data_IF_402111201083
#
_entry.id   IF_402111201083
#
_cell.length_a   1.000
_cell.length_b   1.000
_cell.length_c   1.000
_cell.angle_alpha   90.00
_cell.angle_beta   90.00
_cell.angle_gamma   90.00
#
_symmetry.space_group_name_H-M   'P 1'
#
loop_
_entity.id
_entity.type
_entity.pdbx_description
1 polymer ?
#
# COMPACT_ATOMS: atom_id res chain seq x y z
N UNK A 1 -30.62 -5.27 -25.92
CA UNK A 1 -30.27 -4.85 -24.34
C UNK A 1 -30.31 -5.21 -22.90
N UNK A 2 -32.04 -5.40 -22.91
CA UNK A 2 -32.11 -5.82 -21.53
C UNK A 2 -31.74 -6.74 -20.61
N UNK A 3 -30.79 -7.83 -21.34
CA UNK A 3 -30.32 -9.25 -20.90
C UNK A 3 -29.35 -8.90 -20.06
N UNK A 4 -27.88 -8.27 -20.95
CA UNK A 4 -26.85 -7.58 -20.73
C UNK A 4 -27.05 -6.66 -19.60
N UNK A 5 -27.76 -5.82 -19.58
CA UNK A 5 -28.04 -4.70 -18.30
C UNK A 5 -27.85 -5.87 -16.68
N UNK A 6 -29.42 -6.84 -17.06
CA UNK A 6 -29.26 -8.05 -15.35
C UNK A 6 -27.89 -8.64 -15.51
N UNK A 7 -27.62 -8.78 -16.38
CA UNK A 7 -26.01 -10.02 -15.72
C UNK A 7 -24.61 -8.84 -15.26
N UNK A 8 -24.67 -7.67 -15.75
CA UNK A 8 -23.98 -6.52 -15.10
C UNK A 8 -24.30 -6.09 -14.13
N UNK A 9 -25.81 -6.32 -14.24
CA UNK A 9 -26.35 -5.63 -12.52
C UNK A 9 -26.29 -6.75 -11.20
N UNK A 10 -25.72 -7.76 -11.78
CA UNK A 10 -25.65 -9.06 -10.83
C UNK A 10 -23.80 -8.52 -10.66
N UNK A 11 -23.26 -8.90 -12.06
CA UNK A 11 -22.11 -8.74 -11.77
C UNK A 11 -21.25 -8.25 -10.49
N UNK A 12 -22.13 -6.31 -10.76
CA UNK A 12 -21.43 -5.59 -9.80
C UNK A 12 -21.43 -5.72 -8.01
N UNK A 13 -22.55 -6.26 -7.69
CA UNK A 13 -22.80 -6.63 -5.97
C UNK A 13 -21.73 -7.61 -6.09
N UNK A 14 -21.45 -8.73 -6.95
CA UNK A 14 -20.37 -9.53 -6.68
C UNK A 14 -18.79 -9.58 -6.73
N UNK A 15 -18.47 -8.70 -7.95
CA UNK A 15 -17.41 -7.78 -7.40
C UNK A 15 -17.20 -7.14 -6.20
N UNK A 16 -18.08 -6.29 -5.85
CA UNK A 16 -18.01 -5.36 -4.24
C UNK A 16 -17.91 -6.07 -3.46
N UNK A 17 -18.59 -7.10 -2.94
CA UNK A 17 -18.42 -8.26 -2.28
C UNK A 17 -17.05 -8.76 -2.01
N UNK A 18 -16.38 -9.05 -3.19
CA UNK A 18 -15.30 -9.64 -3.30
C UNK A 18 -13.76 -9.07 -2.94
N UNK A 19 -14.15 -7.25 -3.34
CA UNK A 19 -12.93 -6.13 -2.83
C UNK A 19 -13.24 -6.15 -1.74
N UNK A 20 -15.14 -5.88 -0.78
CA UNK A 20 -14.46 -5.62 0.47
C UNK A 20 -13.68 -6.88 1.16
N UNK A 21 -14.17 -8.13 1.02
CA UNK A 21 -13.59 -9.25 1.16
C UNK A 21 -11.60 -9.33 1.33
N UNK A 22 -11.36 -8.62 0.27
CA UNK A 22 -10.08 -8.84 0.01
C UNK A 22 -8.97 -7.48 0.85
N UNK A 23 -9.88 -6.42 1.26
CA UNK A 23 -10.03 -5.15 2.00
C UNK A 23 -10.07 -5.59 3.36
N UNK A 24 -10.82 -6.52 3.78
CA UNK A 24 -10.72 -7.14 5.26
C UNK A 24 -9.50 -8.15 5.44
N UNK A 25 -9.34 -8.93 4.66
CA UNK A 25 -8.02 -9.88 4.60
C UNK A 25 -6.89 -8.73 4.71
N UNK A 26 -6.90 -7.72 3.40
CA UNK A 26 -5.37 -7.09 3.37
C UNK A 26 -5.09 -6.11 4.66
N UNK A 27 -6.74 -5.40 5.14
CA UNK A 27 -6.34 -4.83 7.01
C UNK A 27 -5.69 -6.10 7.69
N UNK A 28 -5.90 -6.67 8.06
CA UNK A 28 -5.32 -7.85 9.36
C UNK A 28 -4.08 -8.14 8.39
N UNK A 29 -3.73 -8.60 7.44
CA UNK A 29 -2.15 -9.04 7.04
C UNK A 29 -1.27 -7.83 7.28
N UNK A 30 -2.02 -6.51 7.36
CA UNK A 30 -1.27 -5.39 7.38
C UNK A 30 -1.05 -4.82 8.65
N UNK A 31 -2.41 -5.78 9.92
CA UNK A 31 -2.09 -4.98 11.07
C UNK A 31 -1.70 -5.86 12.37
N UNK A 32 -1.39 -7.02 11.80
CA UNK A 32 -1.28 -8.21 12.68
C UNK A 32 0.01 -8.88 12.40
N UNK A 33 0.04 -9.21 10.97
CA UNK A 33 1.20 -9.99 10.68
C UNK A 33 3.22 -9.06 10.20
N UNK A 34 3.56 -8.48 11.59
CA UNK A 34 4.88 -7.76 11.86
C UNK A 34 5.76 -8.55 11.23
N UNK A 35 6.44 -8.50 10.09
CA UNK A 35 7.94 -9.32 10.09
C UNK A 35 9.39 -8.64 10.63
N UNK A 36 9.92 -9.26 11.08
CA UNK A 36 11.25 -8.51 11.64
C UNK A 36 11.86 -7.94 10.70
N UNK A 37 11.56 -8.06 9.42
CA UNK A 37 12.68 -7.22 8.48
C UNK A 37 11.40 -6.47 7.78
N UNK A 38 10.20 -6.40 8.44
CA UNK A 38 9.20 -5.26 8.47
C UNK A 38 9.81 -3.75 8.33
N UNK A 39 9.97 -3.02 7.70
CA UNK A 39 10.47 -1.51 7.84
C UNK A 39 10.11 -0.68 7.36
N UNK A 40 8.68 -1.01 6.65
CA UNK A 40 7.92 -0.10 5.83
C UNK A 40 7.36 1.09 6.81
N UNK A 41 7.11 0.73 8.10
CA UNK A 41 7.16 2.15 9.21
C UNK A 41 8.10 2.94 9.69
N UNK A 42 9.07 2.21 9.16
CA UNK A 42 10.68 3.22 9.46
C UNK A 42 10.76 4.09 8.17
N UNK A 43 10.43 4.07 7.12
CA UNK A 43 10.76 4.52 5.79
C UNK A 43 9.52 5.77 6.28
N UNK A 44 8.48 5.21 6.57
CA UNK A 44 7.08 6.16 6.66
C UNK A 44 7.71 7.21 7.09
N UNK A 45 8.38 6.80 8.60
CA UNK A 45 8.46 7.78 9.62
C UNK A 45 9.64 8.85 8.69
N UNK A 46 10.81 8.65 8.77
CA UNK A 46 11.93 8.79 8.09
C UNK A 46 11.73 10.06 6.83
N UNK A 47 10.66 9.18 6.12
CA UNK A 47 10.19 10.59 4.71
C UNK A 47 9.30 11.75 5.80
N UNK A 48 8.27 11.43 6.57
CA UNK A 48 7.63 12.27 7.07
C UNK A 48 8.29 13.41 7.47
N UNK A 49 9.77 13.36 8.38
CA UNK A 49 10.60 13.87 9.00
C UNK A 49 10.93 14.71 7.96
N UNK A 50 11.73 14.33 6.74
CA UNK A 50 12.47 14.48 5.84
C UNK A 50 11.76 15.54 5.03
N UNK A 51 10.10 15.24 4.84
CA UNK A 51 9.20 16.62 3.85
C UNK A 51 8.85 17.38 4.99
N UNK A 52 9.17 17.27 6.35
CA UNK A 52 8.45 18.25 7.19
C UNK A 52 10.04 19.37 6.87
N UNK A 53 11.34 19.20 6.31
CA UNK A 53 12.23 19.48 6.36
C UNK A 53 13.13 19.06 7.09
N UNK A 54 13.56 18.56 7.61
CA UNK A 54 14.64 17.45 8.52
C UNK A 54 15.73 17.30 7.01
N UNK A 55 17.15 17.70 7.28
CA UNK A 55 18.25 17.56 6.51
C UNK A 55 18.46 15.83 6.65
N UNK A 56 18.63 15.39 5.46
CA UNK A 56 18.68 13.69 5.46
C UNK A 56 20.45 13.48 6.13
N UNK A 57 20.17 12.28 7.27
CA UNK A 57 21.54 11.98 7.59
C UNK A 57 21.89 12.80 8.87
N UNK A 58 21.62 14.22 8.82
CA UNK A 58 22.00 15.01 10.11
C UNK A 58 20.66 15.11 10.93
N UNK A 59 19.37 15.75 10.53
CA UNK A 59 18.27 15.60 11.63
C UNK A 59 17.32 13.93 11.73
N UNK A 60 17.18 13.46 10.36
CA UNK A 60 16.88 12.03 10.01
C UNK A 60 17.85 11.28 9.80
N UNK A 61 18.13 10.68 10.60
CA UNK A 61 18.46 8.85 10.79
C UNK A 61 17.50 7.98 9.46
N UNK A 62 19.08 7.84 8.22
CA UNK A 62 17.95 6.96 7.86
C UNK A 62 19.68 5.80 7.29
N UNK A 63 19.28 5.01 7.04
CA UNK A 63 19.82 3.98 6.68
C UNK A 63 19.57 3.75 5.09
N UNK A 64 18.90 4.11 4.68
CA UNK A 64 18.13 4.43 2.80
C UNK A 64 18.94 5.46 2.09
N UNK A 65 18.90 5.60 1.05
CA UNK A 65 19.54 6.45 -0.31
C UNK A 65 18.42 7.72 -0.38
N UNK A 66 19.60 8.66 -0.40
CA UNK A 66 18.62 10.12 -0.66
C UNK A 66 17.39 9.77 -1.36
N UNK A 67 17.20 9.66 -2.73
CA UNK A 67 16.58 9.06 -4.10
C UNK A 67 15.24 8.67 -3.31
N UNK A 68 15.28 7.63 -2.76
CA UNK A 68 14.20 7.03 -1.70
C UNK A 68 13.42 8.13 -1.22
N UNK A 69 13.91 9.15 -0.58
CA UNK A 69 13.25 9.92 0.57
C UNK A 69 12.35 11.11 -0.76
N UNK A 70 13.07 11.33 -1.77
CA UNK A 70 12.89 12.68 -3.22
C UNK A 70 11.61 11.65 -3.85
N UNK A 71 11.44 10.86 -4.09
CA UNK A 71 10.62 10.03 -5.27
C UNK A 71 9.57 9.84 -4.09
N UNK A 72 9.55 9.22 -2.99
CA UNK A 72 8.02 9.13 -1.93
C UNK A 72 7.82 10.15 -1.37
N UNK A 73 8.70 11.60 -0.98
CA UNK A 73 8.19 12.96 -0.61
C UNK A 73 7.10 13.11 -1.67
N UNK A 74 7.48 13.22 -3.04
CA UNK A 74 6.66 13.66 -4.50
C UNK A 74 5.39 13.05 -4.23
N UNK A 75 5.56 11.77 -4.14
CA UNK A 75 4.22 11.12 -4.17
C UNK A 75 3.42 11.66 -2.94
N UNK A 76 4.05 11.64 -1.66
CA UNK A 76 3.16 12.15 -0.23
C UNK A 76 2.65 13.51 -0.36
N UNK A 77 3.76 14.75 -1.15
CA UNK A 77 3.18 15.93 -1.47
C UNK A 77 1.86 15.66 -2.57
N UNK A 78 2.03 15.02 -3.85
CA UNK A 78 0.80 14.85 -4.63
C UNK A 78 -0.71 14.76 -4.28
N UNK A 79 -0.39 13.57 -3.37
CA UNK A 79 -2.00 12.75 -2.34
C UNK A 79 -1.96 14.02 -1.02
N UNK A 80 -1.65 14.97 -0.47
CA UNK A 80 -2.12 15.77 0.50
C UNK A 80 -1.72 14.93 1.71
N UNK A 81 -0.42 14.37 1.92
CA UNK A 81 -0.14 14.12 3.12
C UNK A 81 -1.18 12.71 3.62
N UNK A 82 -1.96 12.35 2.84
CA UNK A 82 -2.52 10.86 3.07
C UNK A 82 -2.17 9.42 2.96
N UNK A 83 -0.92 9.77 2.14
CA UNK A 83 -0.40 8.47 1.90
C UNK A 83 0.83 7.81 2.64
N UNK A 84 1.81 8.45 3.66
CA UNK A 84 2.59 7.47 4.05
C UNK A 84 2.46 6.68 4.46
N UNK A 85 0.96 6.12 4.93
CA UNK A 85 0.93 4.46 5.32
C UNK A 85 0.49 3.90 4.43
N UNK A 86 -0.59 4.52 3.55
CA UNK A 86 -1.31 3.66 2.47
C UNK A 86 0.26 3.17 1.25
N UNK A 87 1.30 4.62 0.90
CA UNK A 87 1.58 3.75 -0.31
C UNK A 87 2.59 2.78 -0.38
N UNK A 88 3.46 2.62 1.14
CA UNK A 88 4.29 1.41 1.67
C UNK A 88 3.75 0.51 1.17
N UNK A 89 2.71 0.63 1.71
CA UNK A 89 1.91 -0.75 2.00
C UNK A 89 0.96 -1.41 0.65
N UNK A 90 0.74 -0.79 -0.17
CA UNK A 90 0.52 -1.93 -1.23
C UNK A 90 1.65 -2.38 -2.26
N UNK A 91 2.94 -2.74 -1.95
CA UNK A 91 4.05 -3.72 -2.17
C UNK A 91 3.52 -4.61 -1.48
N UNK A 92 3.37 -4.68 0.22
CA UNK A 92 2.99 -5.99 0.75
C UNK A 92 1.96 -6.53 0.34
N UNK A 93 0.55 -5.98 -0.20
CA UNK A 93 -0.81 -6.78 -0.49
C UNK A 93 -0.32 -6.50 -1.99
N UNK A 94 0.49 -5.85 -3.08
CA UNK A 94 1.05 -6.64 -4.37
C UNK A 94 1.36 -8.09 -3.97
N UNK A 95 2.65 -8.57 -2.96
CA UNK A 95 3.47 -9.71 -2.97
C UNK A 95 2.50 -10.31 -2.74
N UNK A 96 1.41 -10.68 -1.95
CA UNK A 96 0.16 -11.24 -1.31
C UNK A 96 -0.85 -11.57 -2.18
N UNK A 97 -1.32 -10.57 -3.16
CA UNK A 97 -1.91 -10.82 -4.16
C UNK A 97 -0.92 -11.87 -5.98
N UNK A 98 0.19 -11.96 -5.66
CA UNK A 98 0.88 -12.45 -6.88
C UNK A 98 1.30 -13.91 -6.20
N UNK A 99 1.39 -14.09 -4.77
CA UNK A 99 1.79 -15.54 -4.13
C UNK A 99 0.56 -16.24 -4.05
N UNK A 100 -1.02 -15.20 -3.85
CA UNK A 100 -2.36 -16.14 -4.21
C UNK A 100 -2.36 -16.46 -5.78
N UNK A 101 -2.37 -15.77 -6.62
CA UNK A 101 -2.58 -15.77 -8.10
C UNK A 101 -1.32 -17.04 -8.64
N UNK A 102 -0.06 -17.01 -7.89
CA UNK A 102 0.62 -18.14 -8.53
C UNK A 102 0.12 -19.12 -7.84
N UNK A 103 -0.50 -19.44 -6.73
CA UNK A 103 -0.84 -21.09 -5.69
C UNK A 103 -2.20 -21.35 -6.40
N UNK A 104 -3.15 -20.39 -7.38
CA UNK A 104 -4.49 -20.17 -7.83
C UNK A 104 -4.10 -20.88 -9.07
N UNK A 105 -3.15 -21.11 -9.73
CA UNK A 105 -3.00 -21.66 -11.41
C UNK A 105 -1.78 -23.30 -10.72
N UNK A 106 -2.21 -23.76 -9.64
CA UNK A 106 -2.51 -25.21 -9.85
C UNK A 106 -3.48 -26.01 -9.39
#
# INVERSE_FOLDING_TARGET
>A
MRATFWTVARGVPAYGALAVAFAVVGYFELFTHFRDYDDEGYIALSVREFVAGGSLYGDVYSQYGPFLHELWGIGISLTAGIAVHRLTRRMTLGRCWRLCSARARC
#
